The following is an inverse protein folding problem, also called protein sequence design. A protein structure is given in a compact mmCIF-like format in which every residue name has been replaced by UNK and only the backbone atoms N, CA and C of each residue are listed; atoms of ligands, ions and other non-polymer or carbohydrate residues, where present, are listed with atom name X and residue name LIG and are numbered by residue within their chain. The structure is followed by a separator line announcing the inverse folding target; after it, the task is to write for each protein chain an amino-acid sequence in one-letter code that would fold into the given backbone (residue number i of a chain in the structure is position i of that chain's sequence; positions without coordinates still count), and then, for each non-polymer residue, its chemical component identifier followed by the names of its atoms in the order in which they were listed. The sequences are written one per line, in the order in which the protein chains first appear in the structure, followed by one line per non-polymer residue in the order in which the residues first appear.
data_IF_130250091060
#
_entry.id   IF_130250091060
#
_cell.length_a   1.000
_cell.length_b   1.000
_cell.length_c   1.000
_cell.angle_alpha   90.00
_cell.angle_beta   90.00
_cell.angle_gamma   90.00
#
_symmetry.space_group_name_H-M   'P 1'
#
loop_
_entity.id
_entity.type
_entity.pdbx_description
1 polymer ?
#
# COMPACT_ATOMS: atom_id res chain seq x y z
N UNK A 1 -16.41 11.01 7.56
CA UNK A 1 -16.07 9.15 7.04
C UNK A 1 -16.21 8.98 5.64
N UNK A 2 -15.04 8.34 5.29
CA UNK A 2 -14.95 7.69 3.96
C UNK A 2 -15.21 5.97 4.08
N UNK A 3 -15.72 5.76 3.10
CA UNK A 3 -16.02 4.52 2.79
C UNK A 3 -15.44 3.53 1.43
N UNK A 4 -15.01 2.65 1.65
CA UNK A 4 -14.31 2.02 0.30
C UNK A 4 -15.00 0.85 0.13
N UNK A 5 -15.64 0.47 -0.62
CA UNK A 5 -16.71 -0.60 -1.38
C UNK A 5 -15.73 -1.41 -2.40
N UNK A 6 -15.67 -3.12 -1.79
CA UNK A 6 -15.57 -4.00 -2.45
C UNK A 6 -16.61 -4.45 -3.66
N UNK A 7 -16.44 -4.53 -4.76
CA UNK A 7 -17.51 -4.96 -5.24
C UNK A 7 -17.36 -6.40 -6.81
N UNK A 8 -18.15 -7.22 -6.56
CA UNK A 8 -18.08 -8.34 -7.61
C UNK A 8 -18.45 -7.58 -8.62
N UNK A 9 -17.63 -7.18 -9.33
CA UNK A 9 -17.64 -7.30 -10.73
C UNK A 9 -18.62 -7.56 -11.79
N UNK A 10 -18.85 -9.43 -11.59
CA UNK A 10 -19.70 -10.17 -12.70
C UNK A 10 -21.12 -9.82 -12.05
N UNK A 11 -20.97 -10.38 -10.64
CA UNK A 11 -22.54 -10.12 -9.78
C UNK A 11 -23.29 -8.48 -10.28
N UNK A 12 -22.61 -7.64 -10.21
CA UNK A 12 -22.79 -5.81 -10.48
C UNK A 12 -23.05 -5.82 -8.86
N UNK A 13 -22.56 -6.23 -7.33
CA UNK A 13 -22.98 -5.84 -6.52
C UNK A 13 -21.44 -6.11 -5.28
N UNK A 14 -21.91 -5.16 -4.35
CA UNK A 14 -20.51 -4.94 -3.28
C UNK A 14 -21.35 -6.02 -2.24
N UNK A 15 -19.58 -6.74 -2.21
CA UNK A 15 -19.39 -7.64 -1.38
C UNK A 15 -18.80 -7.18 -0.07
N UNK A 16 -18.19 -6.19 0.28
CA UNK A 16 -18.30 -5.84 1.31
C UNK A 16 -17.89 -4.40 1.45
N UNK A 17 -18.17 -3.56 2.49
CA UNK A 17 -17.91 -1.80 3.20
C UNK A 17 -16.72 -1.61 4.14
N UNK A 18 -15.58 -1.24 3.61
CA UNK A 18 -14.87 -0.72 4.84
C UNK A 18 -14.86 0.87 4.86
N UNK A 19 -15.48 1.09 6.63
CA UNK A 19 -15.51 2.17 6.70
C UNK A 19 -13.76 2.86 7.44
N UNK A 20 -13.62 4.24 7.20
CA UNK A 20 -12.51 4.56 7.31
C UNK A 20 -12.69 6.20 7.88
N UNK A 21 -12.17 5.91 9.43
CA UNK A 21 -12.23 7.22 9.69
C UNK A 21 -11.54 8.22 8.96
N UNK A 22 -11.74 9.51 7.97
CA UNK A 22 -11.17 10.39 7.70
C UNK A 22 -12.53 11.57 7.51
N UNK A 23 -12.06 12.39 7.69
CA UNK A 23 -12.70 14.15 7.89
C UNK A 23 -12.37 14.99 6.28
N UNK A 24 -10.64 14.51 6.30
CA UNK A 24 -10.45 15.24 5.20
C UNK A 24 -8.86 14.34 4.45
N UNK A 25 -9.11 13.52 3.57
CA UNK A 25 -8.01 13.15 2.33
C UNK A 25 -8.23 11.83 1.32
N UNK A 26 -7.75 12.21 -0.01
CA UNK A 26 -8.38 11.01 -0.59
C UNK A 26 -7.45 9.73 0.07
N UNK A 27 -8.67 8.41 -0.43
CA UNK A 27 -8.37 7.47 0.06
C UNK A 27 -7.73 6.38 -1.26
N UNK A 28 -6.18 6.30 -1.02
CA UNK A 28 -5.78 5.01 -2.08
C UNK A 28 -6.06 3.96 -1.42
N UNK A 29 -6.92 2.83 -2.58
CA UNK A 29 -7.10 2.08 -2.10
C UNK A 29 -6.91 0.88 -3.18
N UNK A 30 -6.03 -0.21 -2.61
CA UNK A 30 -4.94 -1.42 -4.22
C UNK A 30 -5.69 -2.44 -3.54
N UNK A 31 -6.07 -3.56 -4.44
CA UNK A 31 -6.36 -4.90 -4.40
C UNK A 31 -5.12 -6.12 -4.77
N UNK A 32 -4.98 -7.00 -3.60
CA UNK A 32 -3.93 -7.87 -4.30
C UNK A 32 -4.15 -8.71 -5.53
N UNK A 33 -3.45 -8.76 -5.80
CA UNK A 33 -3.25 -10.02 -7.26
C UNK A 33 -4.24 -11.03 -7.45
N UNK A 34 -4.08 -11.76 -6.27
CA UNK A 34 -5.14 -12.84 -5.80
C UNK A 34 -6.94 -12.00 -5.22
N UNK A 35 -6.91 -10.90 -5.39
CA UNK A 35 -7.98 -10.42 -4.84
C UNK A 35 -8.38 -10.34 -3.27
N UNK A 36 -7.59 -11.20 -2.91
CA UNK A 36 -8.03 -11.72 -1.19
C UNK A 36 -8.29 -10.65 -0.17
N UNK A 37 -7.33 -9.62 -0.60
CA UNK A 37 -6.71 -8.67 0.31
C UNK A 37 -6.64 -7.15 -0.34
N UNK A 38 -6.94 -5.99 0.65
CA UNK A 38 -6.78 -4.48 0.32
C UNK A 38 -6.32 -3.89 1.24
N UNK A 39 -5.21 -3.06 0.30
CA UNK A 39 -4.51 -2.26 1.53
C UNK A 39 -4.99 -0.41 0.76
N UNK A 40 -5.60 0.00 2.30
CA UNK A 40 -5.98 1.85 2.21
C UNK A 40 -5.30 2.29 2.68
N UNK A 41 -4.43 3.41 1.96
CA UNK A 41 -3.71 3.97 2.35
C UNK A 41 -4.56 5.21 3.28
N UNK A 42 -5.10 5.35 4.41
CA UNK A 42 -5.37 6.36 5.25
C UNK A 42 -4.34 7.30 6.02
N UNK A 43 -4.28 8.83 5.91
CA UNK A 43 -3.90 9.58 6.52
C UNK A 43 -1.98 8.79 6.74
N UNK A 44 -1.56 8.32 7.98
CA UNK A 44 -0.29 8.15 8.25
C UNK A 44 0.07 6.52 8.35
N UNK A 45 -1.34 5.64 7.77
CA UNK A 45 -1.22 4.23 7.96
C UNK A 45 -2.05 3.99 6.50
N UNK A 46 -1.15 2.82 6.61
CA UNK A 46 -1.63 1.92 5.49
C UNK A 46 -2.35 0.60 6.53
N UNK A 47 -3.53 0.30 5.67
CA UNK A 47 -4.69 -0.74 6.75
C UNK A 47 -4.52 -1.66 5.26
N UNK A 48 -4.85 -2.84 6.06
CA UNK A 48 -4.73 -3.84 5.16
C UNK A 48 -5.86 -4.86 5.49
N UNK A 49 -6.94 -5.11 4.95
CA UNK A 49 -8.16 -5.81 5.02
C UNK A 49 -8.50 -6.81 4.03
N UNK A 50 -9.21 -7.63 4.92
CA UNK A 50 -9.51 -9.08 3.90
C UNK A 50 -10.34 -8.16 3.17
N UNK A 51 -10.85 -8.36 1.66
CA UNK A 51 -11.09 -8.20 0.67
C UNK A 51 -12.97 -8.53 0.77
N UNK A 52 -12.78 -10.02 1.00
CA UNK A 52 -14.48 -10.40 0.58
C UNK A 52 -15.37 -9.94 2.15
N UNK A 53 -14.74 -10.01 3.40
CA UNK A 53 -15.43 -9.83 4.40
C UNK A 53 -15.60 -8.03 5.40
N UNK A 54 -14.44 -7.49 4.69
CA UNK A 54 -13.82 -6.28 5.02
C UNK A 54 -13.27 -6.34 6.16
N UNK A 55 -12.66 -7.47 7.03
CA UNK A 55 -11.89 -7.14 8.48
C UNK A 55 -10.55 -6.60 8.23
N UNK A 56 -10.08 -5.86 9.23
CA UNK A 56 -9.05 -5.26 9.40
C UNK A 56 -8.29 -6.64 9.86
N UNK A 57 -7.14 -6.86 9.19
CA UNK A 57 -6.11 -7.69 9.04
C UNK A 57 -4.59 -7.32 9.77
N UNK A 58 -4.54 -6.15 9.72
CA UNK A 58 -3.27 -4.90 10.47
C UNK A 58 -3.17 -3.59 9.98
N UNK A 59 -2.76 -3.20 10.68
CA UNK A 59 -2.10 -1.23 10.22
C UNK A 59 -0.62 -1.51 10.51
N UNK A 60 -0.32 -0.58 9.57
CA UNK A 60 1.73 -0.24 9.49
C UNK A 60 1.54 1.44 9.39
N UNK A 61 2.15 1.84 10.66
CA UNK A 61 2.58 3.03 10.53
C UNK A 61 4.14 3.62 10.77
N UNK A 62 4.80 3.16 10.37
CA UNK A 62 6.12 2.92 10.83
C UNK A 62 6.30 3.96 9.40
N UNK A 63 7.66 4.66 9.48
CA UNK A 63 8.47 5.42 8.52
C UNK A 63 7.17 6.89 7.74
N UNK A 64 5.83 6.54 8.20
CA UNK A 64 4.76 7.40 7.75
C UNK A 64 4.85 8.83 8.29
N UNK A 65 5.08 9.76 7.23
CA UNK A 65 5.13 10.60 8.02
C UNK A 65 3.71 11.64 7.62
N UNK A 66 3.62 12.95 7.97
CA UNK A 66 2.23 13.72 8.14
C UNK A 66 1.36 14.14 6.62
N UNK A 67 2.86 14.29 5.28
CA UNK A 67 2.68 15.20 4.15
C UNK A 67 2.68 13.99 3.25
N UNK A 68 3.11 12.54 3.82
CA UNK A 68 3.64 11.53 2.70
C UNK A 68 1.95 11.59 1.71
N UNK A 69 1.95 11.46 0.55
CA UNK A 69 1.30 10.75 -0.06
C UNK A 69 2.27 9.43 -0.51
N UNK A 70 1.50 8.38 0.85
CA UNK A 70 1.99 7.60 0.66
C UNK A 70 1.37 6.17 -0.46
N UNK A 71 2.05 6.40 -1.69
CA UNK A 71 2.16 4.76 -2.73
C UNK A 71 1.89 3.77 -1.98
N UNK A 72 0.90 2.70 -2.27
CA UNK A 72 1.05 1.16 -1.94
C UNK A 72 0.98 0.85 -2.95
N UNK A 73 1.81 -0.14 -3.03
CA UNK A 73 1.99 -1.76 -4.09
C UNK A 73 1.57 -2.83 -3.51
N UNK A 74 0.34 -3.20 -3.78
CA UNK A 74 0.04 -4.39 -2.52
C UNK A 74 -0.16 -6.03 -3.78
N UNK A 75 1.12 -6.43 -3.05
CA UNK A 75 1.06 -8.18 -3.54
C UNK A 75 0.50 -9.16 -2.29
N UNK A 76 0.76 -10.79 -2.63
CA UNK A 76 0.10 -11.92 -1.85
C UNK A 76 0.34 -11.47 -0.68
N UNK A 77 1.99 -11.05 -0.46
CA UNK A 77 2.44 -11.55 0.52
C UNK A 77 3.12 -10.13 0.98
N UNK A 78 3.15 -9.40 0.63
CA UNK A 78 4.28 -7.96 1.05
C UNK A 78 3.36 -7.13 0.39
N UNK A 79 3.91 -5.93 0.85
CA UNK A 79 3.86 -4.34 0.31
C UNK A 79 4.39 -3.26 0.51
N UNK A 80 4.55 -2.63 -0.88
CA UNK A 80 5.65 -1.59 -0.61
C UNK A 80 4.73 -0.32 -0.20
N UNK A 81 5.80 0.62 0.74
CA UNK A 81 5.66 2.10 0.81
C UNK A 81 6.78 2.45 0.75
N UNK A 82 6.64 3.77 0.37
CA UNK A 82 7.30 5.34 0.16
C UNK A 82 7.50 6.35 1.23
N UNK A 83 8.45 6.20 1.43
CA UNK A 83 9.00 7.12 2.35
C UNK A 83 9.91 8.31 2.04
N UNK A 84 9.01 9.25 1.57
CA UNK A 84 8.92 10.58 1.10
C UNK A 84 9.65 11.79 2.29
N UNK A 85 10.08 11.45 3.72
CA UNK A 85 11.31 12.14 4.22
C UNK A 85 12.04 12.89 3.28
N UNK A 86 11.80 14.70 3.97
CA UNK A 86 12.38 16.14 3.45
C UNK A 86 14.14 15.22 3.32
N UNK A 87 14.73 14.58 2.16
CA UNK A 87 16.33 14.50 2.56
C UNK A 87 16.97 15.79 1.89
N UNK A 88 17.60 16.37 2.52
CA UNK A 88 18.39 17.39 2.27
C UNK A 88 18.73 17.85 0.25
N UNK A 89 18.66 18.76 0.07
CA UNK A 89 18.78 18.89 -1.00
C UNK A 89 19.42 18.37 -2.31
N UNK A 90 20.19 17.73 -2.24
CA UNK A 90 21.44 16.63 -2.53
C UNK A 90 21.22 14.85 -3.02
N UNK A 91 20.00 14.17 -2.47
CA UNK A 91 19.75 13.06 -2.69
C UNK A 91 18.26 12.69 -3.24
N UNK A 92 18.52 12.83 -4.78
CA UNK A 92 17.17 11.95 -5.26
C UNK A 92 16.64 10.66 -5.01
N UNK A 93 17.26 9.45 -4.27
CA UNK A 93 17.26 8.97 -3.92
C UNK A 93 16.18 8.51 -2.75
N UNK A 94 15.13 8.06 -3.10
CA UNK A 94 13.60 7.75 -1.85
C UNK A 94 13.74 6.43 -1.76
N UNK A 95 13.90 5.92 -0.03
CA UNK A 95 13.70 4.75 0.41
C UNK A 95 12.34 4.27 -0.21
N UNK A 96 12.24 2.96 -0.28
CA UNK A 96 10.83 2.60 -0.49
C UNK A 96 11.28 0.86 0.93
N UNK A 97 10.24 0.97 1.28
CA UNK A 97 9.74 -0.03 2.71
C UNK A 97 9.11 -1.15 2.18
N UNK A 98 10.32 -2.24 1.91
CA UNK A 98 8.84 -3.71 1.79
C UNK A 98 8.43 -4.45 2.66
N UNK A 99 7.56 -4.35 2.99
CA UNK A 99 6.47 -4.84 4.47
C UNK A 99 6.09 -5.79 4.34
N UNK A 100 6.12 -6.97 5.12
CA UNK A 100 5.13 -8.28 5.22
C UNK A 100 4.25 -8.04 5.70
N UNK A 101 3.10 -8.74 5.14
CA UNK A 101 1.73 -8.57 5.43
C UNK A 101 1.57 -9.38 6.46
N UNK A 102 1.91 -10.52 6.45
CA UNK A 102 1.71 -11.46 7.89
C UNK A 102 1.68 -10.81 9.23
N UNK A 103 2.98 -10.55 9.63
CA UNK A 103 3.27 -9.48 10.82
C UNK A 103 3.56 -7.71 10.94
N UNK A 104 3.63 -7.15 9.49
CA UNK A 104 3.21 -5.91 8.93
C UNK A 104 4.53 -5.15 9.74
N UNK A 105 5.75 -6.51 9.36
CA UNK A 105 7.30 -5.78 9.40
C UNK A 105 7.90 -5.45 7.68
N UNK A 106 8.59 -4.38 8.56
CA UNK A 106 9.53 -4.09 7.30
C UNK A 106 10.67 -5.03 7.24
N UNK A 107 10.46 -6.02 5.91
CA UNK A 107 11.42 -7.12 5.83
C UNK A 107 12.78 -6.48 5.10
N UNK A 108 12.90 -5.40 4.47
CA UNK A 108 13.74 -4.81 3.43
C UNK A 108 13.32 -3.40 2.90
N UNK A 109 14.54 -2.43 3.05
CA UNK A 109 14.24 -1.22 2.22
C UNK A 109 15.35 -1.03 1.44
N UNK A 110 15.08 -0.71 0.04
CA UNK A 110 15.64 0.16 -1.15
C UNK A 110 15.32 1.36 -1.19
N UNK A 111 16.90 1.97 -1.40
CA UNK A 111 17.35 3.54 -1.87
C UNK A 111 16.88 2.95 -3.44
N UNK A 112 15.90 3.83 -4.09
CA UNK A 112 15.70 4.16 -5.75
C UNK A 112 15.73 5.82 -5.67
N UNK A 113 16.19 5.79 -7.04
CA UNK A 113 16.22 7.02 -7.36
C UNK A 113 14.60 7.63 -7.73
N UNK A 114 13.99 8.90 -7.71
CA UNK A 114 12.81 9.28 -7.86
C UNK A 114 12.00 9.20 -9.13
N UNK A 115 12.73 8.87 -10.18
CA UNK A 115 12.16 8.37 -11.26
C UNK A 115 12.03 6.89 -11.35
N UNK A 116 12.25 5.78 -10.91
CA UNK A 116 12.02 4.79 -10.61
C UNK A 116 10.37 4.41 -9.95
N UNK A 117 9.90 3.84 -10.78
CA UNK A 117 8.72 3.24 -10.91
C UNK A 117 8.81 1.52 -10.41
N UNK A 118 8.22 1.10 -9.52
CA UNK A 118 8.24 -0.48 -8.91
C UNK A 118 6.90 -0.93 -9.50
N UNK A 119 6.99 -2.26 -10.22
CA UNK A 119 6.23 -2.97 -10.70
C UNK A 119 5.38 -3.74 -9.40
N UNK A 120 4.36 -4.49 -9.42
CA UNK A 120 4.01 -5.45 -9.16
C UNK A 120 4.99 -6.52 -8.68
N UNK A 121 5.09 -7.20 -7.32
CA UNK A 121 5.50 -8.52 -7.13
C UNK A 121 4.79 -9.46 -7.89
N UNK A 122 5.23 -10.29 -9.05
CA UNK A 122 4.65 -11.38 -9.67
C UNK A 122 4.45 -12.40 -8.72
N UNK A 123 3.24 -13.18 -8.64
CA UNK A 123 2.41 -13.89 -7.24
C UNK A 123 3.82 -14.77 -6.98
N UNK A 124 4.94 -14.78 -7.23
CA UNK A 124 5.92 -15.94 -7.36
C UNK A 124 7.31 -15.85 -6.66
N UNK A 125 7.52 -14.29 -6.38
CA UNK A 125 9.05 -14.31 -6.40
C UNK A 125 9.63 -13.22 -5.62
N UNK A 126 10.29 -13.15 -4.96
CA UNK A 126 11.20 -12.05 -3.88
C UNK A 126 11.88 -10.81 -5.11
N UNK A 127 11.30 -10.83 -6.26
CA UNK A 127 12.08 -10.13 -7.28
C UNK A 127 11.44 -9.09 -7.64
N UNK A 128 11.39 -7.74 -7.44
CA UNK A 128 11.13 -6.63 -7.70
C UNK A 128 11.31 -6.00 -8.86
N UNK A 129 10.84 -5.67 -10.06
CA UNK A 129 11.42 -5.17 -11.11
C UNK A 129 10.83 -3.46 -11.08
N UNK A 130 12.26 -2.65 -11.22
CA UNK A 130 11.85 -1.07 -11.26
C UNK A 130 12.39 -1.13 -12.60
N UNK A 131 11.28 -0.16 -13.09
CA UNK A 131 11.81 0.75 -14.22
C UNK A 131 11.71 2.17 -13.85
N UNK A 132 12.87 2.78 -14.98
CA UNK A 132 12.83 4.34 -15.03
C UNK A 132 11.79 5.11 -16.12
N UNK A 133 11.32 5.56 -16.00
CA UNK A 133 10.63 6.67 -17.19
C UNK A 133 10.96 7.86 -17.10
#
# INVERSE_FOLDING_TARGET
PGVVSIWDMEKGKPVSNIFVDTDKSPIYAVLSPDGTKVAISVKRTVRIHESPTGILLGVHSEGLMSDNNSEVILGNEYFVVKDNSLTPPREPARVRSVVRIKDMKVVKSISLHEDYHITYPLASLTTIAAYKQ
#
